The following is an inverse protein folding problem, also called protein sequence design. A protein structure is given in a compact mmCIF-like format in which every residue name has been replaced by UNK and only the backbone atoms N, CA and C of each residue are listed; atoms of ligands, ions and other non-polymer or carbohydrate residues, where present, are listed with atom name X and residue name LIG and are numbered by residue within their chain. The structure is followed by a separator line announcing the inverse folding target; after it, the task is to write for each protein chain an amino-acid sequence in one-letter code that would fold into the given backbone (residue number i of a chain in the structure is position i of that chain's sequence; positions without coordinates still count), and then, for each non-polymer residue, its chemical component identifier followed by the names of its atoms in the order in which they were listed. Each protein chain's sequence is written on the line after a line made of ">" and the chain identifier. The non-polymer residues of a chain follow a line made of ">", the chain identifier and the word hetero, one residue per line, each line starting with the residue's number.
data_IF_780508206964
#
_entry.id   IF_780508206964
#
_cell.length_a   1.000
_cell.length_b   1.000
_cell.length_c   1.000
_cell.angle_alpha   90.00
_cell.angle_beta   90.00
_cell.angle_gamma   90.00
#
_symmetry.space_group_name_H-M   'P 1'
#
loop_
_entity.id
_entity.type
_entity.pdbx_description
1 polymer ?
#
# COMPACT_ATOMS: atom_id res chain seq x y z
N UNK A 1 -4.60 -6.71 -11.32
CA UNK A 1 -3.15 -6.20 -10.93
C UNK A 1 -2.83 -5.70 -10.27
N UNK A 2 -1.92 -5.76 -9.03
CA UNK A 2 -1.47 -5.02 -8.37
C UNK A 2 -0.82 -3.50 -8.73
N UNK A 3 -0.65 -2.29 -8.24
CA UNK A 3 -0.20 -1.61 -9.07
C UNK A 3 -0.21 0.05 -7.84
N UNK A 4 1.39 0.73 -8.17
CA UNK A 4 1.03 1.60 -7.54
C UNK A 4 0.73 2.97 -8.89
N UNK A 5 -0.37 3.60 -8.74
CA UNK A 5 -0.43 4.74 -9.95
C UNK A 5 0.00 6.10 -9.72
N UNK A 6 0.34 6.31 -8.13
CA UNK A 6 0.76 7.79 -8.01
C UNK A 6 2.27 7.47 -8.50
N UNK A 7 3.08 6.30 -8.50
CA UNK A 7 4.25 6.34 -8.98
C UNK A 7 4.68 6.77 -10.28
N UNK A 8 3.60 7.15 -11.03
CA UNK A 8 3.86 7.01 -12.17
C UNK A 8 5.42 7.48 -13.18
N UNK A 9 5.51 8.95 -12.05
CA UNK A 9 6.44 9.93 -12.26
C UNK A 9 7.77 9.48 -11.82
N UNK A 10 8.33 8.64 -11.09
CA UNK A 10 9.33 7.87 -10.67
C UNK A 10 9.86 6.88 -10.60
N UNK A 11 9.10 6.82 -11.94
CA UNK A 11 9.31 5.07 -12.77
C UNK A 11 10.72 4.92 -13.33
N UNK A 12 11.63 4.11 -13.07
CA UNK A 12 12.82 3.54 -13.79
C UNK A 12 14.00 4.49 -12.43
N UNK A 13 13.65 5.63 -12.07
CA UNK A 13 14.13 6.48 -11.23
C UNK A 13 15.35 5.55 -10.04
N UNK A 14 14.89 4.10 -9.75
CA UNK A 14 16.10 3.39 -9.17
C UNK A 14 16.22 1.96 -10.07
N UNK A 15 16.21 1.85 -11.18
CA UNK A 15 16.63 0.85 -11.58
C UNK A 15 18.00 0.56 -11.42
N UNK A 16 18.96 -0.77 -11.42
CA UNK A 16 19.78 -0.77 -11.01
C UNK A 16 20.49 -0.62 -9.97
N UNK A 17 20.16 0.16 -8.82
CA UNK A 17 20.38 0.43 -8.05
C UNK A 17 20.30 -0.92 -6.56
N UNK A 18 21.82 -0.82 -6.14
CA UNK A 18 21.45 -1.56 -4.70
C UNK A 18 20.79 -1.07 -4.24
N UNK A 19 19.75 -1.87 -3.05
CA UNK A 19 19.08 -1.40 -2.25
C UNK A 19 18.06 -0.34 -2.62
N UNK A 20 17.77 -0.17 -3.99
CA UNK A 20 16.96 0.34 -4.57
C UNK A 20 15.61 0.92 -4.00
N UNK A 21 14.97 0.56 -3.30
CA UNK A 21 13.88 1.06 -2.23
C UNK A 21 14.77 2.10 -1.69
N UNK A 22 15.48 1.79 -0.68
CA UNK A 22 15.45 2.61 0.00
C UNK A 22 16.70 4.12 0.11
N UNK A 23 17.33 3.49 -1.41
CA UNK A 23 18.84 4.52 -2.07
C UNK A 23 17.94 5.10 -3.34
N UNK A 24 16.64 4.44 -3.56
CA UNK A 24 16.57 5.41 -4.93
C UNK A 24 14.77 5.35 -4.66
N UNK A 25 13.83 4.38 -4.74
CA UNK A 25 12.64 5.00 -4.85
C UNK A 25 11.85 5.83 -3.51
N UNK A 26 12.49 5.43 -2.45
CA UNK A 26 11.75 6.19 -1.12
C UNK A 26 12.23 7.58 -1.25
N UNK A 27 13.36 7.89 -1.62
CA UNK A 27 13.55 9.43 -1.96
C UNK A 27 13.20 10.08 -2.38
N UNK A 28 12.81 9.80 -3.74
CA UNK A 28 12.15 9.96 -5.03
C UNK A 28 10.13 10.27 -4.69
N UNK A 29 9.92 9.06 -4.46
CA UNK A 29 8.18 9.28 -3.56
C UNK A 29 8.25 10.22 -2.54
N UNK A 30 8.92 10.38 -1.40
CA UNK A 30 8.94 11.16 -0.26
C UNK A 30 8.89 13.17 -0.70
N UNK A 31 9.49 13.10 -2.25
CA UNK A 31 9.46 14.18 -3.07
C UNK A 31 8.64 14.73 -3.64
N UNK A 32 8.40 13.36 -4.74
CA UNK A 32 6.97 13.21 -5.25
C UNK A 32 5.32 13.59 -4.27
N UNK A 33 5.29 12.80 -3.54
CA UNK A 33 4.13 13.43 -2.26
C UNK A 33 3.78 14.57 -1.67
N UNK A 34 4.76 15.54 -2.04
CA UNK A 34 4.65 17.07 -1.66
C UNK A 34 3.90 17.80 -2.68
N UNK A 35 3.75 16.83 -3.61
CA UNK A 35 3.21 17.68 -4.99
C UNK A 35 1.71 16.95 -5.17
N UNK A 36 1.00 16.70 -4.42
CA UNK A 36 0.00 15.96 -4.40
C UNK A 36 -0.88 15.99 -6.38
N UNK A 37 -1.13 17.37 -6.80
CA UNK A 37 -1.29 17.40 -8.18
C UNK A 37 -0.09 16.57 -9.46
N UNK A 38 1.36 16.59 -9.02
CA UNK A 38 1.92 15.19 -9.63
C UNK A 38 1.46 14.19 -8.91
N UNK A 39 1.24 13.66 -8.22
CA UNK A 39 0.75 12.73 -7.92
C UNK A 39 -0.24 11.91 -8.97
N UNK A 40 -1.13 12.91 -8.54
CA UNK A 40 -2.66 12.93 -9.85
C UNK A 40 -2.32 12.79 -10.99
N UNK A 41 -1.51 13.05 -11.42
CA UNK A 41 -1.07 13.67 -12.98
C UNK A 41 -0.29 12.02 -13.58
N UNK A 42 1.18 11.68 -11.82
CA UNK A 42 1.55 10.74 -12.39
C UNK A 42 0.50 9.65 -12.52
N UNK A 43 -0.20 9.32 -11.95
CA UNK A 43 -1.76 8.24 -11.97
C UNK A 43 -2.48 8.45 -12.59
N UNK A 44 -2.80 9.26 -13.07
CA UNK A 44 -3.66 9.29 -13.96
C UNK A 44 -2.77 9.30 -16.19
N UNK A 45 -1.69 9.39 -15.93
CA UNK A 45 -0.55 8.73 -17.20
C UNK A 45 -0.60 7.47 -17.00
N UNK A 46 -0.46 6.66 -15.73
CA UNK A 46 -0.16 5.36 -15.24
C UNK A 46 -1.52 4.07 -15.45
N UNK A 47 -2.70 5.33 -15.16
CA UNK A 47 -3.81 4.24 -15.79
C UNK A 47 -4.19 4.44 -17.28
N UNK A 48 -4.00 5.37 -17.98
CA UNK A 48 -4.39 5.21 -19.11
C UNK A 48 -3.50 4.57 -19.91
N UNK A 49 -1.77 4.34 -19.78
CA UNK A 49 -0.75 3.46 -20.17
C UNK A 49 -1.39 1.78 -19.76
N UNK A 50 -2.17 1.40 -18.86
CA UNK A 50 -2.36 0.46 -18.61
C UNK A 50 -3.54 0.28 -19.18
N UNK A 51 -4.33 0.99 -19.18
CA UNK A 51 -5.58 0.12 -20.04
C UNK A 51 -5.49 0.37 -21.91
N UNK A 52 -4.66 1.13 -22.24
CA UNK A 52 -3.87 1.06 -23.35
C UNK A 52 -3.39 -0.61 -23.72
N UNK A 53 -2.49 -1.04 -22.50
CA UNK A 53 -1.63 -2.32 -22.31
C UNK A 53 -3.10 -3.39 -22.38
N UNK A 54 -3.96 -2.79 -22.09
CA UNK A 54 -5.63 -4.03 -21.76
C UNK A 54 -5.93 -4.43 -20.74
N UNK A 55 -5.20 -3.53 -19.44
CA UNK A 55 -6.18 -3.94 -17.70
C UNK A 55 -7.03 -3.27 -17.94
N UNK A 56 -7.93 -4.10 -17.38
CA UNK A 56 -9.48 -3.91 -17.51
C UNK A 56 -10.21 -3.49 -15.75
N UNK A 57 -8.76 -4.00 -14.78
CA UNK A 57 -9.79 -4.45 -13.46
C UNK A 57 -7.87 -4.08 -12.85
N UNK A 58 -8.24 -2.99 -12.02
CA UNK A 58 -6.66 -2.35 -11.07
C UNK A 58 -7.30 -2.89 -9.45
N UNK A 59 -6.02 -3.16 -9.16
CA UNK A 59 -5.63 -3.06 -7.54
C UNK A 59 -4.79 -2.18 -7.02
N UNK A 60 -5.33 -1.24 -7.05
CA UNK A 60 -4.36 0.43 -6.70
C UNK A 60 -4.57 0.66 -5.30
N UNK A 61 -2.98 0.56 -4.91
CA UNK A 61 -2.67 0.64 -3.37
C UNK A 61 -1.47 1.96 -3.53
N UNK A 62 -1.93 2.93 -2.90
CA UNK A 62 -1.46 4.23 -3.01
C UNK A 62 -1.73 5.20 -1.70
N UNK A 63 -0.72 6.53 -2.10
CA UNK A 63 -1.58 7.47 -1.24
C UNK A 63 -0.57 8.72 -1.91
N UNK A 64 -1.74 9.66 -1.65
CA UNK A 64 -2.84 9.44 -0.78
C UNK A 64 -4.27 9.19 -2.15
N UNK A 65 -4.77 8.09 -1.95
CA UNK A 65 -5.82 7.47 -2.55
C UNK A 65 -6.95 8.10 -2.64
N UNK A 66 -7.40 8.99 -1.89
CA UNK A 66 -9.11 9.38 -2.09
C UNK A 66 -8.59 10.53 -3.23
N UNK A 67 -7.69 11.34 -3.69
CA UNK A 67 -7.42 12.19 -4.61
C UNK A 67 -7.42 11.22 -5.69
N UNK A 68 -6.23 10.05 -5.88
CA UNK A 68 -6.25 9.16 -6.87
C UNK A 68 -6.98 8.46 -7.18
N UNK A 69 -7.97 8.18 -6.58
CA UNK A 69 -9.17 7.17 -7.06
C UNK A 69 -10.52 8.34 -7.82
N UNK A 70 -10.28 9.37 -7.50
CA UNK A 70 -11.29 10.42 -9.03
C UNK A 70 -10.35 10.14 -10.18
N UNK A 71 -9.28 9.39 -10.89
CA UNK A 71 -8.51 8.98 -11.93
C UNK A 71 -9.85 8.07 -12.55
N UNK A 72 -9.55 7.23 -11.25
CA UNK A 72 -10.32 5.97 -11.65
C UNK A 72 -11.99 6.19 -12.26
N UNK A 73 -12.75 7.01 -11.42
CA UNK A 73 -13.88 7.35 -11.24
C UNK A 73 -14.05 8.01 -12.89
N UNK A 74 -13.20 9.07 -13.15
CA UNK A 74 -12.85 10.00 -14.40
C UNK A 74 -12.77 9.16 -15.77
N UNK A 75 -12.11 8.48 -15.44
CA UNK A 75 -11.34 7.20 -16.67
C UNK A 75 -12.12 6.51 -17.30
N UNK A 76 -13.45 5.93 -15.94
CA UNK A 76 -14.14 4.77 -16.28
C UNK A 76 -13.58 3.39 -15.74
N UNK A 77 -12.62 2.99 -15.12
CA UNK A 77 -11.68 1.93 -14.77
C UNK A 77 -13.00 1.21 -13.66
N UNK A 78 -12.85 0.25 -13.99
CA UNK A 78 -13.07 -0.72 -12.70
C UNK A 78 -11.91 -1.07 -11.49
N UNK A 79 -11.92 -0.53 -10.21
CA UNK A 79 -10.29 -0.93 -9.54
C UNK A 79 -10.93 -0.97 -7.93
N UNK A 80 -10.15 -1.58 -7.39
CA UNK A 80 -10.13 -1.75 -6.28
C UNK A 80 -8.98 -1.37 -5.51
N UNK A 81 -9.72 -0.47 -4.73
CA UNK A 81 -8.55 0.67 -4.10
C UNK A 81 -7.95 0.46 -2.40
N UNK A 82 -7.01 1.04 -2.15
CA UNK A 82 -6.83 1.10 -1.12
C UNK A 82 -5.45 2.04 -0.42
N UNK A 83 -5.38 3.03 0.48
CA UNK A 83 -5.23 3.83 0.93
C UNK A 83 -3.64 2.96 1.71
N UNK A 84 -2.72 3.46 1.43
CA UNK A 84 -1.45 2.77 2.29
C UNK A 84 -0.89 3.10 3.68
N UNK A 85 -1.48 2.36 4.14
CA UNK A 85 -0.83 2.02 5.70
C UNK A 85 0.02 1.74 6.42
N UNK A 86 1.00 2.22 7.10
CA UNK A 86 2.42 2.62 7.74
C UNK A 86 2.63 3.02 8.94
N UNK A 87 3.18 2.24 9.45
CA UNK A 87 3.31 2.93 10.54
C UNK A 87 5.30 3.59 10.63
N UNK A 88 5.71 3.99 9.69
CA UNK A 88 7.19 4.58 9.01
C UNK A 88 6.76 6.03 9.36
N UNK A 89 7.73 6.69 9.78
CA UNK A 89 7.52 8.11 9.91
C UNK A 89 7.71 8.57 8.71
N UNK A 90 7.52 9.51 8.36
CA UNK A 90 6.99 10.44 7.39
C UNK A 90 8.38 10.64 6.40
N UNK A 91 9.39 10.58 7.80
CA UNK A 91 10.67 10.99 7.01
C UNK A 91 11.26 9.45 7.46
N UNK A 92 11.31 8.55 6.66
CA UNK A 92 12.35 7.19 7.55
C UNK A 92 13.86 7.32 6.98
N UNK A 93 14.71 7.63 7.98
CA UNK A 93 15.77 7.75 7.72
C UNK A 93 16.70 6.49 8.87
N UNK A 94 15.52 5.24 8.41
CA UNK A 94 16.57 4.21 9.28
C UNK A 94 17.51 3.61 8.09
N UNK A 95 18.64 3.44 8.37
CA UNK A 95 19.75 2.81 7.82
C UNK A 95 19.43 1.22 7.28
N UNK A 96 20.08 0.89 5.92
CA UNK A 96 20.11 -0.51 5.15
C UNK A 96 20.21 -0.88 6.60
N UNK A 97 19.68 -2.52 6.91
CA UNK A 97 19.63 -3.37 7.86
C UNK A 97 19.01 -3.27 9.47
N UNK A 98 19.29 -1.89 9.61
CA UNK A 98 18.45 -1.71 11.30
C UNK A 98 16.63 -1.65 10.82
N UNK A 99 16.71 -2.07 12.27
CA UNK A 99 15.34 -2.28 12.11
C UNK A 99 14.46 -0.98 12.53
N UNK A 100 13.26 -0.69 11.49
CA UNK A 100 12.37 0.14 11.95
C UNK A 100 11.67 0.43 13.01
N UNK A 101 11.73 1.80 13.26
CA UNK A 101 11.03 2.86 14.33
C UNK A 101 9.80 2.96 13.61
N UNK A 102 8.78 2.48 14.70
CA UNK A 102 6.90 2.36 14.30
C UNK A 102 6.80 3.81 15.32
N UNK A 103 6.17 4.70 14.41
CA UNK A 103 4.99 5.80 15.10
C UNK A 103 3.77 5.38 15.03
N UNK A 104 3.17 5.19 15.97
CA UNK A 104 1.43 4.92 16.16
C UNK A 104 0.76 5.64 15.61
N UNK A 105 1.42 6.79 15.99
CA UNK A 105 0.16 7.80 15.55
C UNK A 105 0.17 7.98 14.24
N UNK A 106 1.38 7.88 13.73
CA UNK A 106 1.50 7.98 11.90
C UNK A 106 0.19 6.72 11.45
N UNK A 107 0.75 5.30 12.00
CA UNK A 107 -0.30 4.58 11.76
C UNK A 107 -1.64 4.99 11.42
N UNK A 108 -2.31 5.30 12.84
CA UNK A 108 -3.71 5.25 13.24
C UNK A 108 -3.78 6.61 12.12
N UNK A 109 -3.25 7.60 11.91
CA UNK A 109 -3.67 9.04 10.84
C UNK A 109 -3.96 7.99 9.52
N UNK A 110 -3.07 7.38 8.99
CA UNK A 110 -3.31 6.17 7.53
C UNK A 110 -4.20 5.41 8.10
N UNK A 111 -4.46 4.56 9.03
CA UNK A 111 -5.78 4.05 9.12
C UNK A 111 -7.11 4.97 8.81
N UNK A 112 -6.66 5.73 9.45
CA UNK A 112 -8.23 6.47 9.35
C UNK A 112 -8.23 7.18 8.12
N UNK A 113 -7.74 8.05 7.30
CA UNK A 113 -7.65 8.05 6.15
C UNK A 113 -8.18 6.85 5.14
N UNK A 114 -7.74 5.42 5.37
CA UNK A 114 -8.34 4.51 5.15
C UNK A 114 -9.42 4.00 4.96
N UNK A 115 -10.19 4.36 6.05
CA UNK A 115 -11.42 4.38 6.65
C UNK A 115 -12.07 5.42 5.96
N UNK A 116 -11.89 6.73 5.75
CA UNK A 116 -13.04 7.62 5.15
C UNK A 116 -12.60 7.22 3.49
N UNK A 117 -11.81 6.77 2.95
CA UNK A 117 -11.71 6.51 1.72
C UNK A 117 -12.86 5.15 1.32
N UNK A 118 -12.71 4.35 2.34
CA UNK A 118 -14.18 3.44 2.49
C UNK A 118 -15.39 3.97 2.54
N UNK A 119 -15.40 5.16 3.26
CA UNK A 119 -16.91 5.69 3.74
C UNK A 119 -17.53 6.31 2.51
N UNK A 120 -16.51 7.26 1.75
CA UNK A 120 -16.55 7.56 1.10
C UNK A 120 -16.73 7.27 -0.70
N UNK A 121 -16.01 6.28 -0.69
CA UNK A 121 -15.45 5.49 -2.04
C UNK A 121 -16.15 3.87 -2.47
N UNK A 122 -16.38 3.11 -1.51
CA UNK A 122 -17.09 2.15 -2.05
C UNK A 122 -17.79 1.80 -2.17
N UNK A 123 -18.93 1.21 -3.27
CA UNK A 123 -19.29 0.59 -4.09
C UNK A 123 -19.89 1.91 -5.83
N UNK A 124 -18.98 3.07 -5.19
CA UNK A 124 -19.21 4.52 -6.07
C UNK A 124 -19.21 3.58 -7.65
N UNK A 125 -19.43 4.77 -8.26
CA UNK A 125 -19.46 4.30 -9.76
C UNK A 125 -20.50 3.12 -10.48
N UNK A 126 -21.18 2.96 -9.53
CA UNK A 126 -22.06 1.65 -10.11
C UNK A 126 -21.51 0.41 -10.05
N UNK A 127 -20.66 0.60 -8.56
CA UNK A 127 -19.73 -0.73 -8.26
C UNK A 127 -18.70 -0.71 -8.63
N UNK A 128 -18.01 0.18 -9.74
CA UNK A 128 -17.12 -0.21 -10.22
C UNK A 128 -15.82 0.38 -9.56
N UNK A 129 -16.03 1.09 -8.42
CA UNK A 129 -14.95 0.91 -7.69
C UNK A 129 -15.28 0.86 -5.84
N UNK A 130 -14.77 -0.51 -5.79
CA UNK A 130 -14.52 -0.36 -4.47
C UNK A 130 -13.48 -0.69 -3.68
N UNK A 131 -13.56 -0.54 -2.44
CA UNK A 131 -12.07 -0.39 -1.37
C UNK A 131 -11.74 -1.46 -0.14
N UNK A 132 -10.46 -1.12 -0.42
CA UNK A 132 -9.88 -2.28 0.67
C UNK A 132 -9.56 -1.36 1.72
N UNK A 133 -8.79 -2.34 2.93
CA UNK A 133 -7.82 -1.34 4.01
C UNK A 133 -6.33 -2.51 3.15
N UNK A 134 -5.38 -1.52 3.29
CA UNK A 134 -4.42 -1.29 2.79
C UNK A 134 -3.03 -1.56 3.83
N UNK A 135 -2.77 -1.92 4.64
CA UNK A 135 -1.29 -2.06 5.54
C UNK A 135 -0.27 -2.36 4.10
N UNK A 136 0.80 -1.78 4.53
CA UNK A 136 1.72 -1.54 3.32
C UNK A 136 2.60 -3.06 3.34
N UNK A 137 3.01 -3.76 4.70
CA UNK A 137 3.25 -4.92 4.85
C UNK A 137 3.48 -5.49 6.34
N UNK A 138 3.77 -6.65 6.88
CA UNK A 138 3.91 -7.10 8.22
C UNK A 138 5.00 -6.52 9.02
N UNK A 139 6.50 -5.90 8.12
CA UNK A 139 7.65 -5.59 8.76
C UNK A 139 7.28 -3.80 8.60
N UNK A 140 6.31 -3.16 7.90
CA UNK A 140 6.35 -1.64 8.09
C UNK A 140 5.01 -1.91 8.87
N UNK A 141 3.93 -2.39 9.68
CA UNK A 141 2.84 -2.48 10.19
C UNK A 141 2.90 -3.16 11.79
N UNK A 142 2.61 -2.63 12.99
CA UNK A 142 2.95 -3.49 13.88
C UNK A 142 1.57 -4.34 13.74
N UNK A 143 1.95 -5.63 15.08
CA UNK A 143 0.78 -6.67 15.14
C UNK A 143 -0.49 -5.54 15.95
N UNK A 144 -0.36 -5.11 16.67
CA UNK A 144 -1.25 -4.27 16.99
C UNK A 144 -1.88 -3.98 16.10
N UNK A 145 -1.18 -3.04 15.23
CA UNK A 145 -2.52 -2.17 14.22
C UNK A 145 -2.71 -2.89 12.98
N UNK A 146 -2.43 -4.41 12.89
CA UNK A 146 -2.52 -4.96 11.75
C UNK A 146 -3.52 -6.36 12.45
N UNK A 147 -4.04 -6.46 13.58
CA UNK A 147 -4.90 -7.01 14.11
C UNK A 147 -6.54 -6.30 14.13
N UNK A 148 -5.61 -4.70 14.90
CA UNK A 148 -6.90 -3.50 14.28
C UNK A 148 -7.93 -3.82 12.88
N UNK A 149 -7.25 -3.88 11.68
CA UNK A 149 -7.18 -3.56 10.49
C UNK A 149 -7.91 -4.89 10.02
N UNK A 150 -7.54 -6.14 10.80
CA UNK A 150 -8.09 -7.34 10.40
C UNK A 150 -9.78 -7.04 11.25
N UNK A 151 -9.98 -6.65 12.19
CA UNK A 151 -11.53 -6.46 12.85
C UNK A 151 -11.88 -5.75 12.04
N UNK A 152 -11.40 -4.30 11.76
CA UNK A 152 -12.18 -3.61 10.67
C UNK A 152 -12.45 -4.14 9.35
N UNK A 153 -12.11 -4.91 8.77
CA UNK A 153 -12.15 -5.33 7.09
C UNK A 153 -13.28 -6.68 8.06
N UNK A 154 -13.47 -7.11 8.98
CA UNK A 154 -14.02 -8.07 9.25
C UNK A 154 -15.92 -7.41 9.37
N UNK A 155 -15.38 -6.22 10.16
CA UNK A 155 -16.62 -5.20 10.59
C UNK A 155 -16.91 -4.91 9.38
N UNK A 156 -16.13 -4.45 8.35
CA UNK A 156 -17.13 -3.37 7.07
C UNK A 156 -17.27 -4.50 5.89
N UNK A 157 -17.05 -5.84 5.91
CA UNK A 157 -17.30 -6.88 5.25
C UNK A 157 -16.27 -6.52 3.44
N UNK A 158 -14.98 -6.30 3.82
CA UNK A 158 -13.92 -6.00 2.97
C UNK A 158 -12.95 -6.69 3.63
N UNK A 159 -12.41 -6.55 2.28
CA UNK A 159 -10.78 -7.38 2.02
C UNK A 159 -9.65 -6.57 2.65
N UNK A 160 -8.39 -6.85 2.37
CA UNK A 160 -7.14 -6.24 2.87
C UNK A 160 -6.07 -6.93 1.64
N UNK A 161 -5.61 -5.65 1.38
CA UNK A 161 -4.62 -5.54 0.37
C UNK A 161 -3.02 -5.10 0.74
N UNK A 162 -2.14 -6.28 0.90
CA UNK A 162 -1.31 -6.16 1.62
C UNK A 162 0.27 -7.01 0.75
N UNK A 163 1.02 -6.23 0.88
CA UNK A 163 2.32 -6.67 0.54
C UNK A 163 3.03 -7.60 1.38
N UNK A 164 3.52 -8.97 0.91
CA UNK A 164 3.85 -9.73 1.62
C UNK A 164 5.06 -10.90 1.37
N UNK A 165 5.93 -10.97 1.49
CA UNK A 165 7.12 -11.40 1.30
C UNK A 165 8.02 -11.11 0.13
N UNK A 166 8.00 -9.78 -0.23
CA UNK A 166 8.47 -9.07 -0.90
C UNK A 166 10.03 -8.75 -0.84
N UNK A 167 10.69 -9.72 -0.43
CA UNK A 167 12.45 -9.94 -0.22
C UNK A 167 13.24 -9.64 0.71
N UNK A 168 14.55 -9.50 0.81
CA UNK A 168 15.38 -9.68 1.90
C UNK A 168 15.34 -8.60 2.81
N UNK A 169 14.73 -7.35 2.32
CA UNK A 169 14.46 -6.60 3.43
C UNK A 169 13.88 -6.64 4.63
N UNK A 170 12.10 -7.36 3.96
CA UNK A 170 11.28 -7.43 4.81
C UNK A 170 11.37 -8.82 5.77
N UNK A 171 12.47 -9.91 5.03
CA UNK A 171 12.79 -10.98 6.20
C UNK A 171 13.64 -10.72 7.05
N UNK A 172 14.81 -9.82 6.54
CA UNK A 172 15.66 -8.68 7.79
C UNK A 172 14.58 -8.16 8.85
N UNK A 173 13.81 -7.59 8.46
CA UNK A 173 13.09 -6.86 9.42
C UNK A 173 11.62 -7.45 10.47
N UNK A 174 11.49 -8.65 9.85
CA UNK A 174 10.71 -9.48 10.75
C UNK A 174 11.19 -10.40 11.48
N UNK A 175 12.54 -10.81 11.28
CA UNK A 175 13.53 -11.63 11.51
C UNK A 175 13.85 -10.63 12.84
N UNK A 176 14.23 -9.55 12.92
CA UNK A 176 14.80 -8.97 14.04
C UNK A 176 13.16 -8.51 14.81
N UNK A 177 12.44 -8.22 14.75
CA UNK A 177 11.07 -7.85 15.66
C UNK A 177 10.31 -9.03 15.91
N UNK A 178 10.51 -10.10 15.37
CA UNK A 178 9.50 -11.00 15.60
C UNK A 178 10.41 -12.84 15.75
N UNK A 179 11.48 -12.68 15.07
CA UNK A 179 12.22 -14.12 15.12
C UNK A 179 11.41 -15.00 14.12
N UNK A 180 10.42 -14.68 13.09
CA UNK A 180 10.09 -15.42 11.82
C UNK A 180 9.82 -14.04 10.67
N UNK A 181 9.58 -15.26 10.01
CA UNK A 181 9.07 -14.45 8.30
C UNK A 181 7.68 -14.37 8.67
N UNK A 182 7.34 -13.29 7.45
CA UNK A 182 6.21 -12.90 7.14
C UNK A 182 4.92 -13.82 7.45
N UNK A 183 5.40 -14.95 6.33
CA UNK A 183 4.06 -16.19 6.51
C UNK A 183 4.00 -16.75 7.85
N UNK A 184 4.67 -17.62 8.58
CA UNK A 184 4.67 -18.06 9.96
C UNK A 184 4.15 -16.81 10.91
N UNK A 185 4.38 -15.59 10.95
CA UNK A 185 3.98 -14.32 11.55
C UNK A 185 2.69 -14.46 11.45
N UNK A 186 2.21 -14.27 10.26
CA UNK A 186 0.75 -14.17 9.90
C UNK A 186 -0.33 -15.48 10.40
N UNK A 187 0.43 -16.55 10.14
CA UNK A 187 -0.59 -17.80 10.60
C UNK A 187 -0.59 -17.82 12.15
N UNK A 188 0.34 -17.37 13.09
CA UNK A 188 0.45 -17.08 14.47
C UNK A 188 -0.14 -16.08 14.85
N UNK A 189 -0.73 -14.87 14.49
CA UNK A 189 -1.72 -13.98 14.79
C UNK A 189 -2.75 -14.09 13.83
N UNK A 190 -2.98 -15.24 13.53
CA UNK A 190 -4.69 -15.38 12.86
C UNK A 190 -4.87 -14.56 11.17
N UNK A 191 -4.16 -13.80 10.62
CA UNK A 191 -3.85 -12.83 9.78
C UNK A 191 -4.10 -13.96 8.08
N UNK A 192 -3.65 -15.03 8.30
CA UNK A 192 -4.23 -15.69 6.91
C UNK A 192 -5.43 -16.13 6.71
N UNK A 193 -6.12 -15.35 6.25
CA UNK A 193 -7.80 -16.01 5.91
C UNK A 193 -8.00 -15.19 4.64
N UNK A 194 -9.60 -15.58 4.32
CA UNK A 194 -9.90 -15.08 2.99
C UNK A 194 -10.36 -13.53 2.37
N UNK A 195 -10.12 -12.94 3.54
CA UNK A 195 -9.89 -11.39 3.55
C UNK A 195 -8.46 -10.92 2.97
N UNK A 196 -7.32 -11.78 3.28
CA UNK A 196 -6.37 -11.30 2.58
C UNK A 196 -6.11 -11.83 1.32
N UNK A 197 -5.61 -10.47 0.51
CA UNK A 197 -4.94 -10.39 -0.59
C UNK A 197 -3.47 -10.20 -0.78
N UNK A 198 -2.68 -11.52 -0.86
CA UNK A 198 -1.20 -11.12 -0.07
C UNK A 198 -0.61 -10.79 -1.80
N UNK A 199 -0.03 -9.60 -1.36
CA UNK A 199 1.07 -9.51 -2.95
C UNK A 199 2.65 -9.86 -3.20
N UNK A 200 3.22 -10.63 -3.89
CA UNK A 200 4.18 -10.93 -4.16
C UNK A 200 4.57 -12.29 -3.33
N UNK A 201 4.47 -13.11 -2.56
CA UNK A 201 4.96 -13.85 -2.21
C UNK A 201 6.28 -14.57 -2.68
N UNK A 202 7.21 -14.06 -2.87
CA UNK A 202 8.53 -14.80 -3.36
C UNK A 202 9.29 -15.20 -2.09
#
# INVERSE_FOLDING_TARGET
>A
AHIHTGDGLVRGVSQDLNNWMQHGLWPFEQELRKDTDAVCKGSLMNIVEALKAGTTTFCDFDTPMTQIVQNHARVGTRARVAELISELPEENKTAVGELYEFDPAQGNRKFLRNMDLIREWNGRENGRITCMLGPQGPDMCSKELLLEIQEAAFRLDTGIHMHVSQGDREINQMLKRYGKRSIPFLDEIGYLNHRLMAVHLT
#
